data_IF_799965698551
#
_entry.id   IF_799965698551
#
_cell.length_a   1.000
_cell.length_b   1.000
_cell.length_c   1.000
_cell.angle_alpha   90.00
_cell.angle_beta   90.00
_cell.angle_gamma   90.00
#
_symmetry.space_group_name_H-M   'P 1'
#
loop_
_entity.id
_entity.type
_entity.pdbx_description
1 polymer ?
#
# COMPACT_ATOMS: atom_id res chain seq x y z
N UNK A 1 -9.58 7.63 7.12
CA UNK A 1 -10.14 6.70 8.01
C UNK A 1 -10.74 6.95 9.68
N UNK A 2 -11.59 6.91 9.65
CA UNK A 2 -12.70 7.00 11.27
C UNK A 2 -13.07 5.81 11.79
N UNK A 3 -13.29 5.89 12.93
CA UNK A 3 -14.36 4.98 13.85
C UNK A 3 -15.52 4.82 13.13
N UNK A 4 -16.36 6.00 12.53
CA UNK A 4 -17.39 5.69 11.56
C UNK A 4 -16.97 4.57 10.48
N UNK A 5 -16.38 4.68 9.77
CA UNK A 5 -15.50 4.11 8.75
C UNK A 5 -15.96 2.05 9.11
N UNK A 6 -15.42 2.14 10.78
CA UNK A 6 -15.53 0.62 10.96
C UNK A 6 -16.68 -0.03 11.49
N UNK A 7 -17.82 1.00 12.07
CA UNK A 7 -19.22 1.04 12.32
C UNK A 7 -19.71 0.47 11.07
N UNK A 8 -19.91 1.19 10.20
CA UNK A 8 -20.46 1.06 8.68
C UNK A 8 -19.63 -0.25 8.19
N UNK A 9 -18.72 -1.07 8.32
CA UNK A 9 -17.87 -2.50 8.17
C UNK A 9 -16.95 -2.04 6.71
N UNK A 10 -16.87 -0.55 6.18
CA UNK A 10 -16.08 -0.08 5.17
C UNK A 10 -14.37 -0.47 5.46
N UNK A 11 -13.86 0.10 6.68
CA UNK A 11 -12.65 -0.47 7.39
C UNK A 11 -13.00 -1.66 8.40
N UNK A 12 -12.03 -2.61 8.64
CA UNK A 12 -11.42 -3.47 9.16
C UNK A 12 -10.26 -3.41 9.72
N UNK A 13 -9.76 -2.57 11.30
CA UNK A 13 -9.03 -2.35 11.50
C UNK A 13 -7.78 -4.10 12.04
N UNK A 14 -8.62 -5.23 12.11
CA UNK A 14 -8.45 -6.04 12.39
C UNK A 14 -7.31 -6.84 11.32
N UNK A 15 -7.90 -6.42 10.20
CA UNK A 15 -7.71 -7.37 8.95
C UNK A 15 -6.79 -6.08 8.15
N UNK A 16 -7.03 -5.13 8.28
CA UNK A 16 -6.42 -4.13 7.76
C UNK A 16 -7.21 -3.68 6.28
N UNK A 17 -8.00 -4.30 5.94
CA UNK A 17 -9.27 -4.64 5.09
C UNK A 17 -10.29 -3.45 4.61
N UNK A 18 -9.87 -2.44 3.61
CA UNK A 18 -10.76 -1.31 3.44
C UNK A 18 -11.74 -1.61 1.90
N UNK A 19 -13.21 -0.55 1.84
CA UNK A 19 -14.28 -1.13 0.93
C UNK A 19 -14.88 0.42 0.57
N UNK A 20 -14.57 0.77 -0.75
CA UNK A 20 -15.00 2.87 -0.67
C UNK A 20 -15.21 2.34 -2.23
N UNK A 21 -16.04 3.51 -2.37
CA UNK A 21 -15.95 4.07 -3.64
C UNK A 21 -15.35 5.18 -4.04
N UNK A 22 -14.73 4.99 -5.43
CA UNK A 22 -13.58 5.95 -5.28
C UNK A 22 -13.95 6.67 -7.09
N UNK A 23 -14.15 8.01 -7.22
CA UNK A 23 -14.12 8.76 -8.61
C UNK A 23 -12.96 8.33 -9.15
N UNK A 24 -12.81 8.17 -10.96
CA UNK A 24 -11.48 8.10 -11.53
C UNK A 24 -12.00 8.66 -12.98
N UNK A 25 -11.22 9.44 -12.90
CA UNK A 25 -11.20 10.38 -14.50
C UNK A 25 -10.34 9.02 -15.59
N UNK A 26 -11.25 8.72 -16.55
CA UNK A 26 -10.69 7.82 -17.15
C UNK A 26 -10.90 8.62 -18.84
N UNK A 27 -10.30 8.21 -20.02
CA UNK A 27 -10.60 8.92 -21.40
C UNK A 27 -11.86 8.85 -21.80
N UNK A 28 -12.54 7.89 -20.73
CA UNK A 28 -14.17 7.93 -21.82
C UNK A 28 -15.10 8.41 -20.86
N UNK A 29 -14.50 9.11 -19.45
CA UNK A 29 -15.29 9.91 -18.49
C UNK A 29 -15.42 9.51 -17.14
N UNK A 30 -16.10 10.08 -16.37
CA UNK A 30 -15.92 9.65 -14.63
C UNK A 30 -16.33 8.29 -14.54
N UNK A 31 -15.99 7.85 -13.71
CA UNK A 31 -16.27 5.80 -13.66
C UNK A 31 -16.10 6.36 -11.99
N UNK A 32 -17.56 5.69 -11.00
CA UNK A 32 -17.62 5.38 -9.53
C UNK A 32 -17.08 3.97 -9.91
N UNK A 33 -15.56 3.53 -8.96
CA UNK A 33 -15.29 2.10 -9.15
C UNK A 33 -15.05 1.77 -7.80
N UNK A 34 -15.66 0.38 -7.43
CA UNK A 34 -15.85 0.00 -6.42
C UNK A 34 -14.30 -0.54 -6.18
N UNK A 35 -13.21 -0.13 -4.87
CA UNK A 35 -12.04 -0.46 -4.16
C UNK A 35 -12.20 -1.38 -3.46
N UNK A 36 -11.81 -2.34 -3.70
CA UNK A 36 -11.46 -3.32 -2.28
C UNK A 36 -9.70 -3.69 -2.11
N UNK A 37 -8.90 -3.22 -1.09
CA UNK A 37 -7.57 -3.35 -0.73
C UNK A 37 -7.47 -3.47 1.02
N UNK A 38 -5.98 -3.94 0.78
CA UNK A 38 -5.47 -3.86 2.34
C UNK A 38 -4.46 -3.32 2.71
N UNK A 39 -4.48 -2.58 3.53
CA UNK A 39 -3.82 -1.67 3.77
C UNK A 39 -2.58 -2.39 4.42
N UNK A 40 -1.28 -2.24 4.47
CA UNK A 40 -0.04 -2.77 4.89
C UNK A 40 0.75 -1.50 5.22
N UNK A 41 1.41 -1.54 6.55
CA UNK A 41 2.93 -0.76 6.71
C UNK A 41 3.73 -1.12 6.22
N UNK A 42 5.19 -0.25 6.18
CA UNK A 42 6.24 -0.96 5.64
C UNK A 42 6.96 -2.21 6.71
N UNK A 43 6.81 -2.27 7.43
CA UNK A 43 7.55 -3.16 8.40
C UNK A 43 6.90 -4.54 8.10
N UNK A 44 5.56 -4.57 7.95
CA UNK A 44 4.40 -5.72 7.26
C UNK A 44 5.03 -6.41 5.55
N UNK A 45 5.13 -5.67 4.57
CA UNK A 45 5.59 -5.98 3.73
C UNK A 45 7.05 -6.60 3.54
N UNK A 46 8.09 -5.74 4.82
CA UNK A 46 9.30 -5.87 4.79
C UNK A 46 9.70 -7.66 5.63
N UNK A 47 8.39 -7.62 6.11
CA UNK A 47 8.78 -9.21 7.00
C UNK A 47 7.57 -10.37 6.04
N UNK A 48 6.86 -10.29 4.87
CA UNK A 48 6.25 -10.35 4.15
C UNK A 48 7.47 -11.04 2.98
N UNK A 49 8.44 -9.93 2.42
CA UNK A 49 9.24 -9.70 1.73
C UNK A 49 10.40 -11.09 1.57
N UNK A 50 11.26 -10.93 3.09
CA UNK A 50 12.08 -11.26 4.34
C UNK A 50 11.94 -13.19 3.81
N UNK A 51 9.85 -13.05 4.35
CA UNK A 51 9.65 -14.51 4.74
C UNK A 51 9.46 -15.14 2.98
N UNK A 52 9.34 -14.51 2.09
CA UNK A 52 9.55 -15.14 0.76
C UNK A 52 10.92 -15.28 0.16
N UNK A 53 12.01 -14.95 0.75
CA UNK A 53 13.68 -14.98 0.55
C UNK A 53 13.74 -13.29 0.12
N UNK A 54 13.39 -13.06 0.17
CA UNK A 54 14.11 -11.51 -0.61
C UNK A 54 14.78 -10.64 0.64
N UNK A 55 15.84 -10.37 0.12
CA UNK A 55 16.87 -9.16 0.48
C UNK A 55 16.18 -7.84 0.60
N UNK A 56 15.29 -7.11 1.58
CA UNK A 56 15.43 -6.17 1.33
C UNK A 56 16.78 -5.27 2.06
N UNK A 57 16.98 -4.02 0.45
CA UNK A 57 17.84 -3.38 0.76
C UNK A 57 17.75 -1.70 0.54
N UNK A 58 16.32 -1.70 0.55
CA UNK A 58 16.09 -0.26 0.64
C UNK A 58 14.35 -0.18 0.96
N UNK A 59 13.46 0.94 1.85
CA UNK A 59 12.50 1.22 1.87
C UNK A 59 12.63 2.38 1.78
N UNK A 60 12.01 3.35 0.23
CA UNK A 60 12.02 4.96 -0.24
C UNK A 60 10.41 4.80 -0.29
N UNK A 61 10.27 6.45 -0.60
CA UNK A 61 9.03 7.50 0.02
C UNK A 61 9.06 7.48 -1.96
N UNK A 62 7.50 7.74 -2.45
CA UNK A 62 7.28 8.21 -3.79
C UNK A 62 5.74 8.10 -4.07
N UNK A 63 5.27 8.66 -2.86
CA UNK A 63 3.77 8.93 -3.58
C UNK A 63 3.14 9.35 -4.59
N UNK A 64 2.66 8.77 -5.32
CA UNK A 64 1.78 9.41 -6.98
C UNK A 64 2.71 9.34 -7.64
N UNK A 65 4.31 8.43 -7.45
CA UNK A 65 5.27 8.77 -9.02
C UNK A 65 6.41 9.70 -8.27
N UNK A 66 5.87 10.07 -6.90
CA UNK A 66 7.47 11.28 -6.23
C UNK A 66 8.52 10.40 -5.95
N UNK A 67 8.63 9.63 -7.13
CA UNK A 67 9.69 8.30 -6.11
C UNK A 67 11.32 8.76 -6.22
N UNK A 68 11.39 8.47 -5.21
CA UNK A 68 13.13 9.02 -5.03
C UNK A 68 13.50 7.80 -4.45
N UNK A 69 15.48 8.18 -3.82
CA UNK A 69 16.30 7.78 -2.73
C UNK A 69 16.02 8.12 -1.67
N UNK A 70 15.10 8.36 -1.04
CA UNK A 70 15.13 8.57 0.51
C UNK A 70 13.96 8.11 1.31
N UNK A 71 14.37 8.30 2.61
CA UNK A 71 13.21 7.94 3.33
C UNK A 71 11.64 7.93 3.61
N UNK A 72 11.13 6.67 3.70
CA UNK A 72 9.48 7.12 3.51
C UNK A 72 9.31 8.24 4.55
N UNK A 73 8.33 9.45 3.67
CA UNK A 73 7.73 10.30 5.01
C UNK A 73 6.84 9.94 5.70
N UNK A 74 6.11 10.86 6.79
CA UNK A 74 5.20 10.39 7.55
C UNK A 74 3.64 10.16 6.60
N UNK A 75 3.49 11.83 5.60
CA UNK A 75 2.17 11.58 4.83
C UNK A 75 2.62 10.79 3.81
N UNK A 76 3.44 10.37 2.97
CA UNK A 76 3.56 9.60 2.48
C UNK A 76 2.44 7.67 2.45
N UNK A 77 1.34 7.72 1.31
CA UNK A 77 0.89 6.79 1.45
C UNK A 77 1.32 5.00 0.44
N UNK A 78 2.27 5.45 0.20
CA UNK A 78 2.84 4.42 -0.63
C UNK A 78 4.33 4.64 -0.64
N UNK A 79 4.90 3.51 -0.48
CA UNK A 79 6.87 3.11 -0.16
C UNK A 79 6.87 2.33 -1.46
N UNK A 80 7.93 2.42 -2.11
CA UNK A 80 8.80 1.67 -2.88
C UNK A 80 9.77 0.47 -1.74
N UNK A 81 9.84 -0.90 -2.18
CA UNK A 81 10.77 -1.65 -1.67
C UNK A 81 11.70 -1.91 -2.62
N UNK A 82 12.68 -1.83 -2.77
CA UNK A 82 14.35 -2.38 -3.19
C UNK A 82 14.71 -3.62 -2.88
N UNK A 83 14.61 -4.49 -3.29
CA UNK A 83 15.01 -6.24 -3.37
C UNK A 83 15.40 -6.69 -4.20
N UNK A 84 17.00 -7.14 -3.43
CA UNK A 84 17.20 -8.75 -4.77
C UNK A 84 16.75 -9.66 -3.83
N UNK A 85 17.00 -10.31 -5.60
CA UNK A 85 15.95 -11.56 -5.42
C UNK A 85 16.78 -12.78 -4.69
N UNK A 86 15.96 -13.87 -3.96
CA UNK A 86 16.88 -14.76 -3.43
C UNK A 86 17.26 -15.20 -4.89
N UNK A 87 18.65 -16.10 -4.12
CA UNK A 87 19.36 -16.98 -5.32
C UNK A 87 18.54 -18.45 -4.60
N UNK A 88 17.75 -18.63 -5.41
CA UNK A 88 17.20 -19.94 -5.63
C UNK A 88 18.04 -20.96 -5.49
N UNK A 89 18.20 -21.91 -4.65
CA UNK A 89 19.21 -23.25 -4.87
C UNK A 89 19.31 -23.54 -5.65
#
# INVERSE_FOLDING_TARGET
MTDEDVERNTFDPTTMLARYVDEWELPEGRVAMMIRERLLIPPEMVAMLRHVGFEVLHVWGGTAGDWGERPVKLDEVEAMYVCKRPKLP
#
